data_IF_604284579681
#
_entry.id   IF_604284579681
#
_cell.length_a   1.000
_cell.length_b   1.000
_cell.length_c   1.000
_cell.angle_alpha   90.00
_cell.angle_beta   90.00
_cell.angle_gamma   90.00
#
_symmetry.space_group_name_H-M   'P 1'
#
loop_
_entity.id
_entity.type
_entity.pdbx_description
1 polymer ?
#
# COMPACT_ATOMS: atom_id res chain seq x y z
N UNK A 1 -30.69 9.68 -6.27
CA UNK A 1 -31.27 9.47 -4.86
C UNK A 1 -30.08 8.19 -4.28
N UNK A 2 -28.96 8.76 -3.59
CA UNK A 2 -28.26 7.70 -3.22
C UNK A 2 -28.96 6.86 -1.97
N UNK A 3 -29.24 5.42 -2.29
CA UNK A 3 -29.82 4.77 -1.42
C UNK A 3 -28.90 5.14 0.07
N UNK A 4 -29.30 5.81 1.11
CA UNK A 4 -28.52 5.57 2.84
C UNK A 4 -28.71 4.43 3.36
N UNK A 5 -28.21 2.98 3.23
CA UNK A 5 -28.05 2.43 3.40
C UNK A 5 -26.82 1.88 3.77
N UNK A 6 -25.41 3.38 4.28
CA UNK A 6 -24.23 2.67 4.99
C UNK A 6 -24.50 2.32 6.10
N UNK A 7 -25.20 0.23 6.16
CA UNK A 7 -24.98 -0.26 6.98
C UNK A 7 -23.72 -0.35 7.75
N UNK A 8 -24.07 0.12 8.95
CA UNK A 8 -22.27 0.11 9.90
C UNK A 8 -21.10 -1.32 9.61
N UNK A 9 -20.30 -0.30 8.19
CA UNK A 9 -19.00 -1.51 7.99
C UNK A 9 -18.41 -0.90 8.94
N UNK A 10 -18.03 -1.62 10.39
CA UNK A 10 -17.30 -1.29 11.11
C UNK A 10 -16.35 -2.73 11.19
N UNK A 11 -15.33 -3.12 11.60
CA UNK A 11 -14.90 -4.16 12.16
C UNK A 11 -15.91 -4.51 13.88
N UNK A 12 -15.96 -5.80 13.95
CA UNK A 12 -16.42 -6.66 15.03
C UNK A 12 -15.44 -5.95 16.48
N UNK A 13 -16.05 -6.02 17.40
CA UNK A 13 -15.31 -5.89 18.63
C UNK A 13 -14.15 -6.67 18.88
N UNK A 14 -14.34 -8.01 18.53
CA UNK A 14 -13.47 -9.32 18.43
C UNK A 14 -12.33 -9.06 17.77
N UNK A 15 -12.77 -8.79 16.61
CA UNK A 15 -11.45 -8.45 15.25
C UNK A 15 -10.93 -7.45 16.34
N UNK A 16 -11.53 -6.27 16.37
CA UNK A 16 -10.54 -5.08 17.08
C UNK A 16 -9.85 -5.47 18.14
N UNK A 17 -10.22 -6.52 18.88
CA UNK A 17 -9.65 -7.08 20.70
C UNK A 17 -8.52 -8.19 19.68
N UNK A 18 -8.42 -8.75 18.76
CA UNK A 18 -7.30 -9.56 18.23
C UNK A 18 -6.53 -8.65 17.67
N UNK A 19 -6.81 -7.64 16.98
CA UNK A 19 -5.98 -6.95 16.36
C UNK A 19 -4.89 -5.64 17.74
N UNK A 20 -5.69 -5.60 18.95
CA UNK A 20 -4.74 -5.31 20.38
C UNK A 20 -3.86 -6.66 20.64
N UNK A 21 -4.50 -7.58 20.81
CA UNK A 21 -3.86 -8.57 21.41
C UNK A 21 -2.38 -8.98 20.60
N UNK A 22 -1.38 -8.65 21.59
CA UNK A 22 0.13 -8.99 20.88
C UNK A 22 0.32 -10.56 21.09
N UNK A 23 1.39 -11.61 21.07
CA UNK A 23 1.55 -12.78 21.14
C UNK A 23 2.07 -12.76 22.46
N UNK A 24 2.83 -11.79 22.90
CA UNK A 24 2.91 -12.02 24.44
C UNK A 24 2.39 -11.58 25.40
N UNK A 25 0.93 -11.75 25.01
CA UNK A 25 -0.22 -11.86 25.91
C UNK A 25 -0.58 -13.23 26.34
N UNK A 26 -0.13 -14.19 25.16
CA UNK A 26 -0.28 -15.71 25.42
C UNK A 26 -1.80 -15.89 25.08
N UNK A 27 -2.55 -14.96 24.82
CA UNK A 27 -3.91 -15.59 24.36
C UNK A 27 -4.14 -16.35 22.98
N UNK A 28 -4.83 -16.82 22.59
CA UNK A 28 -5.40 -18.20 21.20
C UNK A 28 -5.70 -17.23 20.33
N UNK A 29 -5.18 -15.97 19.74
CA UNK A 29 -5.22 -15.21 19.01
C UNK A 29 -4.64 -13.95 19.26
N UNK A 30 -3.70 -13.83 18.09
CA UNK A 30 -2.63 -12.65 17.82
C UNK A 30 -3.06 -11.95 17.18
N UNK A 31 -2.58 -10.98 17.01
CA UNK A 31 -2.53 -9.31 16.15
C UNK A 31 -1.55 -9.79 14.61
N UNK A 32 -0.58 -10.67 14.35
CA UNK A 32 0.38 -11.02 13.72
C UNK A 32 0.15 -10.91 12.19
N UNK A 33 -1.00 -11.79 12.02
CA UNK A 33 -1.50 -11.92 10.73
C UNK A 33 -2.49 -11.13 10.30
N UNK A 34 -3.11 -9.69 10.97
CA UNK A 34 -3.66 -8.62 11.04
C UNK A 34 -2.16 -7.79 10.51
N UNK A 35 -1.25 -7.71 11.60
CA UNK A 35 0.04 -6.63 11.27
C UNK A 35 0.58 -6.75 9.85
N UNK A 36 0.37 -7.96 9.21
CA UNK A 36 1.09 -8.07 8.03
C UNK A 36 0.24 -8.24 6.76
N UNK A 37 -1.04 -8.06 6.87
CA UNK A 37 -1.73 -7.81 6.01
C UNK A 37 -1.79 -5.98 5.72
N UNK A 38 -2.05 -5.82 7.11
CA UNK A 38 -1.99 -4.63 7.27
C UNK A 38 -1.02 -3.44 6.69
N UNK A 39 -0.11 -4.26 7.34
CA UNK A 39 2.25 -3.55 7.03
C UNK A 39 1.74 -3.36 5.22
N UNK A 40 1.56 -4.64 4.62
CA UNK A 40 1.32 -4.86 3.17
C UNK A 40 0.88 -3.61 2.33
N UNK A 41 -1.08 -3.38 2.61
CA UNK A 41 -1.73 -2.21 2.44
C UNK A 41 -1.13 -1.04 2.25
N UNK A 42 -0.42 -0.87 3.84
CA UNK A 42 -0.09 0.97 4.06
C UNK A 42 1.20 1.00 3.20
N UNK A 43 2.01 0.03 3.46
CA UNK A 43 2.91 -0.05 2.12
C UNK A 43 2.18 0.18 0.52
N UNK A 44 1.54 -0.31 -0.08
CA UNK A 44 0.78 0.20 -1.31
C UNK A 44 0.10 1.15 -1.08
N UNK A 45 -0.40 1.79 -0.22
CA UNK A 45 -1.10 3.34 -0.65
C UNK A 45 -0.18 4.41 -0.05
N UNK A 46 0.97 4.02 0.58
CA UNK A 46 1.57 5.37 0.73
C UNK A 46 2.59 4.85 -0.84
N UNK A 47 2.69 4.06 -1.06
CA UNK A 47 3.49 3.76 -2.50
C UNK A 47 2.78 4.54 -3.81
N UNK A 48 1.61 4.50 -3.74
CA UNK A 48 0.34 5.23 -4.66
C UNK A 48 0.43 6.50 -4.25
N UNK A 49 0.31 6.72 -3.15
CA UNK A 49 0.00 8.28 -2.85
C UNK A 49 1.81 9.61 -3.31
N UNK A 50 2.92 8.51 -2.93
CA UNK A 50 3.72 8.93 -3.82
C UNK A 50 3.86 8.95 -5.01
N UNK A 51 3.52 7.95 -6.09
CA UNK A 51 3.29 7.98 -7.34
C UNK A 51 2.94 9.08 -8.09
N UNK A 52 1.69 9.43 -7.70
CA UNK A 52 0.72 10.08 -7.44
C UNK A 52 1.30 11.86 -7.45
N UNK A 53 1.74 12.14 -6.22
CA UNK A 53 2.43 13.32 -5.50
C UNK A 53 3.55 13.78 -6.28
N UNK A 54 4.95 12.65 -7.17
CA UNK A 54 6.10 12.76 -7.60
C UNK A 54 6.44 12.57 -8.68
N UNK A 55 5.62 12.72 -9.60
CA UNK A 55 5.45 12.42 -11.18
C UNK A 55 6.72 12.56 -11.25
N UNK A 56 7.66 13.44 -11.57
CA UNK A 56 9.33 14.22 -12.07
C UNK A 56 10.13 13.44 -11.29
N UNK A 57 10.22 12.89 -9.86
CA UNK A 57 11.25 11.93 -9.22
C UNK A 57 11.72 11.37 -9.32
N UNK A 58 12.83 11.29 -10.13
CA UNK A 58 13.52 9.89 -10.17
C UNK A 58 13.76 8.80 -9.05
N UNK A 59 13.85 7.56 -9.51
CA UNK A 59 14.36 6.34 -8.39
C UNK A 59 14.85 6.47 -7.41
N UNK A 60 16.27 7.62 -8.25
CA UNK A 60 17.51 7.15 -6.85
C UNK A 60 17.08 8.34 -5.60
N UNK A 61 16.10 9.34 -6.04
CA UNK A 61 15.60 9.85 -4.64
C UNK A 61 14.76 9.26 -4.37
N UNK A 62 13.84 8.39 -4.69
CA UNK A 62 12.60 7.49 -4.15
C UNK A 62 13.24 6.36 -3.08
N UNK A 63 14.44 5.90 -3.36
CA UNK A 63 15.34 5.52 -2.50
C UNK A 63 15.64 5.95 -0.99
N UNK A 64 16.08 7.18 -1.30
CA UNK A 64 15.81 8.41 -0.02
C UNK A 64 14.45 9.02 0.96
N UNK A 65 13.39 8.05 0.07
CA UNK A 65 12.02 8.37 0.31
C UNK A 65 11.82 7.03 0.53
N UNK A 66 12.34 5.80 0.56
CA UNK A 66 12.33 4.73 1.24
C UNK A 66 12.64 4.71 3.08
N UNK A 67 13.57 5.68 3.35
CA UNK A 67 13.68 6.36 4.59
C UNK A 67 12.68 7.13 5.29
N UNK A 68 11.72 7.75 4.43
CA UNK A 68 10.58 8.00 4.92
C UNK A 68 9.89 7.26 5.12
N UNK A 69 9.71 5.75 4.49
CA UNK A 69 8.95 4.66 4.94
C UNK A 69 9.19 4.12 6.06
N UNK A 70 10.80 4.10 5.95
CA UNK A 70 11.05 3.21 6.80
C UNK A 70 11.32 4.29 8.25
N UNK A 71 10.98 5.93 8.31
CA UNK A 71 10.60 6.54 9.33
C UNK A 71 9.36 5.99 9.50
N UNK A 72 8.82 5.23 10.33
CA UNK A 72 8.11 5.14 11.91
C UNK A 72 7.60 6.16 12.06
N UNK A 73 6.80 7.23 11.26
CA UNK A 73 6.13 8.32 11.50
C UNK A 73 4.73 8.14 10.83
N UNK A 74 4.33 7.36 11.53
CA UNK A 74 3.10 8.26 12.62
C UNK A 74 4.21 8.70 13.65
N UNK A 75 4.04 9.99 13.18
CA UNK A 75 4.74 10.76 13.64
C UNK A 75 4.12 11.06 15.53
N UNK A 76 4.34 10.15 16.25
CA UNK A 76 3.97 9.75 17.87
C UNK A 76 4.67 11.49 18.10
N UNK A 77 3.86 12.42 18.32
CA UNK A 77 3.84 13.85 18.76
C UNK A 77 4.97 13.41 20.68
N UNK A 78 5.91 13.45 20.43
CA UNK A 78 6.59 12.93 21.88
C UNK A 78 7.81 12.09 21.28
N UNK A 79 9.12 12.22 22.78
CA UNK A 79 9.92 11.63 22.75
C UNK A 79 9.72 10.49 23.54
N UNK A 80 8.47 10.04 24.05
CA UNK A 80 7.55 8.98 24.46
C UNK A 80 6.75 8.76 23.51
N UNK A 81 5.80 7.23 23.60
CA UNK A 81 4.95 6.72 22.99
C UNK A 81 3.19 7.24 23.33
N UNK A 82 2.98 8.69 23.67
CA UNK A 82 1.77 9.09 23.74
C UNK A 82 1.28 9.69 22.51
N UNK A 83 1.02 8.72 21.80
CA UNK A 83 -0.07 8.71 20.64
C UNK A 83 -1.21 9.01 21.67
N UNK A 84 -2.15 10.05 20.85
CA UNK A 84 -3.55 10.15 21.43
C UNK A 84 -4.20 10.72 19.98
N UNK A 85 -5.29 9.04 20.00
CA UNK A 85 -5.94 9.61 19.08
C UNK A 85 -7.23 10.70 19.39
N UNK A 86 -7.03 11.34 17.68
CA UNK A 86 -7.99 12.04 17.39
C UNK A 86 -9.18 12.83 18.57
N UNK A 87 -9.34 13.46 19.24
CA UNK A 87 -10.53 13.79 20.20
C UNK A 87 -9.88 13.34 21.74
N UNK A 88 -9.06 12.56 22.22
CA UNK A 88 -8.61 12.54 23.00
C UNK A 88 -7.80 13.23 23.78
N UNK A 89 -7.92 13.43 25.55
CA UNK A 89 -6.97 14.60 26.22
C UNK A 89 -5.86 13.64 26.93
N UNK A 90 -4.76 14.33 27.05
CA UNK A 90 -4.09 13.60 28.22
C UNK A 90 -4.16 13.99 29.32
N UNK A 91 -4.30 12.88 29.87
CA UNK A 91 -4.46 13.08 31.66
C UNK A 91 -3.55 13.40 32.63
N UNK A 92 -3.32 13.96 33.35
CA UNK A 92 -1.80 14.31 34.04
C UNK A 92 -1.33 13.37 35.02
N UNK A 93 -0.41 12.88 35.43
CA UNK A 93 0.12 11.55 36.02
C UNK A 93 -0.55 11.55 37.31
N UNK A 94 -0.41 12.88 37.73
CA UNK A 94 -1.20 13.04 39.27
C UNK A 94 -2.55 13.31 39.96
N UNK A 95 -3.37 12.94 38.42
CA UNK A 95 -4.68 12.81 38.46
C UNK A 95 -5.21 11.54 38.80
N UNK A 96 -4.36 10.38 38.91
CA UNK A 96 -4.78 9.23 38.36
C UNK A 96 -5.24 8.41 39.86
N UNK A 97 -6.76 7.98 39.75
CA UNK A 97 -7.27 7.90 41.02
C UNK A 97 -6.40 5.70 41.04
N UNK A 98 -6.03 5.39 42.11
CA UNK A 98 -6.20 4.18 42.60
C UNK A 98 -6.77 3.27 41.92
N UNK A 99 -6.82 2.44 40.78
CA UNK A 99 -7.82 1.89 39.64
C UNK A 99 -7.84 2.51 38.49
N UNK A 100 -6.97 3.72 37.67
CA UNK A 100 -6.42 3.89 36.58
C UNK A 100 -5.64 3.41 36.34
N UNK A 101 -4.44 2.78 36.89
CA UNK A 101 -3.26 2.12 36.48
C UNK A 101 -3.50 1.29 34.92
N UNK A 102 -4.01 0.51 35.22
CA UNK A 102 -4.13 0.05 34.10
C UNK A 102 -4.46 0.41 32.44
N UNK A 103 -5.06 1.58 32.87
CA UNK A 103 -5.27 2.65 31.69
C UNK A 103 -4.14 3.22 30.90
N UNK A 104 -2.91 3.06 31.34
CA UNK A 104 -2.01 4.03 31.67
C UNK A 104 -1.02 3.00 31.30
N UNK A 105 0.14 2.18 30.17
CA UNK A 105 0.38 1.14 29.97
C UNK A 105 1.93 1.80 29.37
N UNK A 106 2.86 1.75 29.48
CA UNK A 106 4.07 2.05 28.81
C UNK A 106 4.35 1.24 27.56
N UNK A 107 3.56 0.91 26.54
CA UNK A 107 4.49 0.61 25.27
C UNK A 107 5.16 1.10 24.86
N UNK A 108 5.97 -0.28 24.18
CA UNK A 108 7.33 0.60 23.11
C UNK A 108 6.72 1.17 21.59
N UNK A 109 7.08 1.96 21.17
CA UNK A 109 6.99 2.57 19.74
C UNK A 109 6.34 1.75 19.03
N UNK A 110 7.32 0.19 18.79
CA UNK A 110 7.49 -0.83 17.64
C UNK A 110 5.98 -1.36 18.02
N UNK A 111 5.63 -1.99 19.31
CA UNK A 111 4.40 -2.69 19.52
C UNK A 111 3.38 -1.77 19.04
N UNK A 112 2.90 -0.55 19.41
CA UNK A 112 2.21 0.31 18.96
C UNK A 112 1.83 0.23 17.17
N UNK A 113 3.18 0.77 16.75
CA UNK A 113 3.47 0.41 15.15
C UNK A 113 2.39 -0.71 14.69
N UNK A 114 2.81 -1.99 15.20
CA UNK A 114 2.42 -3.23 14.82
C UNK A 114 0.86 -3.36 15.13
N UNK A 115 0.18 -2.54 16.12
CA UNK A 115 -1.09 -2.57 16.33
C UNK A 115 -1.77 -1.93 15.48
N UNK A 116 -0.98 -0.34 14.76
CA UNK A 116 -1.85 0.12 14.11
C UNK A 116 -2.03 -0.73 12.63
N UNK A 117 -0.68 -1.07 12.07
CA UNK A 117 -0.66 -1.85 11.25
C UNK A 117 -1.94 -2.64 11.34
N UNK A 118 -2.05 -3.64 12.65
CA UNK A 118 -3.04 -4.79 12.79
C UNK A 118 -4.21 -4.33 12.36
N UNK A 119 -4.66 -2.99 12.89
CA UNK A 119 -6.24 -1.86 12.82
C UNK A 119 -6.30 -1.58 11.40
N UNK A 120 -5.06 -1.40 10.47
CA UNK A 120 -5.46 -1.59 9.43
C UNK A 120 -5.77 -3.07 8.75
N UNK A 121 -5.44 -3.87 9.01
CA UNK A 121 -5.40 -5.41 8.45
C UNK A 121 -7.02 -5.28 8.96
N UNK A 122 -6.99 -5.41 10.50
CA UNK A 122 -9.12 -5.59 10.88
C UNK A 122 -9.91 -4.48 9.63
N UNK A 123 -9.86 -3.48 9.55
CA UNK A 123 -10.39 -2.44 8.60
C UNK A 123 -10.42 -3.20 7.24
N UNK A 124 -9.35 -3.41 7.03
CA UNK A 124 -9.53 -4.32 5.52
C UNK A 124 -10.15 -5.64 4.99
N UNK A 125 -10.50 -6.08 6.12
CA UNK A 125 -11.03 -7.88 6.20
C UNK A 125 -12.59 -7.44 6.43
N UNK A 126 -13.05 -6.50 7.73
CA UNK A 126 -14.08 -6.06 7.90
C UNK A 126 -14.87 -4.97 7.24
N UNK A 127 -14.28 -4.23 5.88
CA UNK A 127 -14.76 -3.05 5.18
C UNK A 127 -14.81 -3.09 4.12
N UNK A 128 -14.80 -2.21 3.19
CA UNK A 128 -14.25 -1.92 2.08
C UNK A 128 -13.21 -1.01 1.85
N UNK A 129 -12.51 -1.23 0.83
CA UNK A 129 -11.08 -0.36 1.12
C UNK A 129 -11.26 0.80 1.11
N UNK A 130 -12.43 1.53 0.83
CA UNK A 130 -12.56 3.54 0.55
C UNK A 130 -13.03 3.46 2.10
N UNK A 131 -13.24 2.78 3.02
CA UNK A 131 -13.84 2.76 4.36
C UNK A 131 -12.31 2.72 5.25
N UNK A 132 -11.66 1.76 5.22
CA UNK A 132 -10.18 1.48 4.98
C UNK A 132 -9.54 2.68 4.97
N UNK A 133 -9.12 3.48 3.48
CA UNK A 133 -8.43 4.28 3.09
C UNK A 133 -8.80 5.83 4.88
N UNK A 134 -10.28 5.99 4.60
CA UNK A 134 -11.15 7.23 5.28
C UNK A 134 -10.44 6.86 6.72
N UNK A 135 -10.19 5.41 7.55
CA UNK A 135 -9.90 4.95 8.51
C UNK A 135 -8.21 5.87 8.69
N UNK A 136 -7.26 5.47 7.74
CA UNK A 136 -6.10 6.01 7.55
C UNK A 136 -5.88 7.28 7.65
N UNK A 137 -6.85 8.10 6.54
CA UNK A 137 -6.72 9.49 6.63
C UNK A 137 -7.40 10.20 8.04
N UNK A 138 -8.08 9.44 9.11
CA UNK A 138 -8.48 9.86 10.22
C UNK A 138 -7.31 9.73 11.78
N UNK A 139 -6.63 8.68 10.84
CA UNK A 139 -5.17 8.42 11.36
C UNK A 139 -4.37 9.53 11.41
N UNK A 140 -3.84 10.03 10.15
CA UNK A 140 -3.48 11.09 10.16
C UNK A 140 -2.21 11.03 8.78
N UNK A 141 -2.71 10.07 8.44
CA UNK A 141 -2.00 8.91 7.15
C UNK A 141 -2.42 9.91 6.01
N UNK A 142 -1.48 10.30 5.23
CA UNK A 142 -1.92 11.26 3.87
C UNK A 142 -1.72 10.45 2.56
N UNK A 143 -2.40 9.66 1.95
CA UNK A 143 -2.73 8.53 1.79
C UNK A 143 -3.51 8.72 0.41
N UNK A 144 -4.43 9.75 0.32
CA UNK A 144 -5.04 10.35 -0.57
C UNK A 144 -4.29 11.57 -1.42
N UNK A 145 -4.56 11.24 -2.61
CA UNK A 145 -3.96 12.13 -3.76
C UNK A 145 -5.18 13.36 -3.64
N UNK A 146 -4.88 14.84 -2.70
CA UNK A 146 -5.30 15.44 -2.46
C UNK A 146 -5.87 16.26 -3.67
N UNK A 147 -7.15 16.45 -3.87
CA UNK A 147 -8.58 16.82 -4.44
C UNK A 147 -9.40 16.14 -4.34
N UNK A 148 -10.03 16.31 -3.14
CA UNK A 148 -11.51 15.35 -2.48
C UNK A 148 -13.02 16.51 -3.67
N UNK A 149 -13.02 16.88 -4.68
CA UNK A 149 -14.12 17.32 -4.98
C UNK A 149 -14.16 16.88 -6.61
N UNK A 150 -14.95 15.94 -6.56
CA UNK A 150 -15.18 15.52 -8.03
C UNK A 150 -14.71 15.25 -9.26
N UNK A 151 -13.56 15.16 -9.10
CA UNK A 151 -12.52 15.10 -10.38
C UNK A 151 -11.47 13.74 -9.76
N UNK A 152 -11.78 12.44 -10.88
CA UNK A 152 -11.16 11.10 -11.16
C UNK A 152 -9.43 11.65 -11.51
N UNK A 153 -8.94 11.86 -10.40
CA UNK A 153 -7.23 12.11 -10.46
C UNK A 153 -6.45 11.23 -11.21
N UNK A 154 -6.84 11.77 -12.73
CA UNK A 154 -6.07 11.00 -13.01
C UNK A 154 -4.21 10.57 -13.25
N UNK A 155 -3.76 9.41 -13.50
CA UNK A 155 -2.29 8.98 -13.02
C UNK A 155 -1.76 9.57 -13.79
N UNK A 156 -0.38 10.17 -13.06
CA UNK A 156 0.81 10.74 -13.51
C UNK A 156 1.05 10.11 -15.14
N UNK A 157 1.60 11.46 -16.05
CA UNK A 157 1.95 11.01 -17.13
C UNK A 157 2.88 10.13 -17.77
N UNK A 158 3.08 8.87 -18.11
CA UNK A 158 4.14 8.14 -18.42
C UNK A 158 5.17 8.54 -19.63
N UNK A 159 4.40 9.51 -20.46
CA UNK A 159 5.39 10.40 -21.55
C UNK A 159 6.29 11.05 -21.21
N UNK A 160 7.20 10.94 -21.59
CA UNK A 160 8.38 12.06 -21.60
C UNK A 160 8.00 13.60 -21.57
N UNK A 161 8.14 14.57 -20.86
CA UNK A 161 7.77 15.91 -21.01
C UNK A 161 8.32 16.20 -22.05
N UNK A 162 9.13 16.51 -23.23
CA UNK A 162 9.33 16.47 -24.08
C UNK A 162 8.41 16.64 -25.69
N UNK A 163 7.49 15.21 -24.98
CA UNK A 163 6.27 14.56 -26.38
C UNK A 163 5.51 15.16 -25.64
N UNK A 164 5.41 15.48 -24.48
CA UNK A 164 3.55 15.77 -23.51
C UNK A 164 3.28 17.46 -24.04
N UNK A 165 4.12 17.84 -24.32
CA UNK A 165 4.21 19.33 -25.24
C UNK A 165 3.59 19.26 -26.37
N UNK A 166 3.44 18.25 -27.38
CA UNK A 166 3.48 18.21 -28.93
C UNK A 166 2.12 17.83 -29.00
N UNK A 167 1.02 18.22 -30.51
CA UNK A 167 -0.13 17.87 -30.88
C UNK A 167 -0.17 16.13 -30.62
N UNK A 168 -1.33 15.91 -30.06
CA UNK A 168 -1.90 14.63 -29.77
C UNK A 168 -1.70 13.70 -31.31
N UNK A 169 -2.18 13.99 -32.13
CA UNK A 169 -2.19 13.55 -33.00
C UNK A 169 -1.16 12.65 -33.54
N UNK A 170 0.07 13.57 -34.17
CA UNK A 170 1.59 13.55 -33.84
C UNK A 170 2.41 12.20 -33.07
N UNK A 171 2.20 12.29 -31.41
CA UNK A 171 2.02 11.70 -30.37
C UNK A 171 1.71 10.50 -30.84
N UNK A 172 0.19 9.77 -31.20
CA UNK A 172 -0.45 8.91 -31.40
C UNK A 172 0.26 8.29 -32.77
N UNK A 173 1.14 8.73 -33.68
CA UNK A 173 1.44 8.41 -34.80
C UNK A 173 2.70 7.39 -34.38
N UNK A 174 3.70 8.47 -33.40
CA UNK A 174 5.05 7.75 -33.37
C UNK A 174 4.72 6.73 -32.70
N UNK A 175 4.04 6.74 -31.38
CA UNK A 175 3.20 5.70 -30.73
C UNK A 175 3.19 4.43 -31.54
N UNK A 176 1.83 4.63 -32.70
CA UNK A 176 1.39 3.16 -33.16
C UNK A 176 2.80 2.41 -33.80
N UNK A 177 3.61 3.86 -34.98
CA UNK A 177 5.28 3.01 -35.29
C UNK A 177 5.86 2.21 -34.09
N UNK A 178 6.32 3.16 -33.60
CA UNK A 178 7.37 2.69 -32.54
C UNK A 178 6.71 1.15 -31.69
N UNK A 179 5.37 1.20 -31.76
CA UNK A 179 4.86 -0.07 -31.18
C UNK A 179 4.58 -1.11 -32.24
N UNK A 180 4.34 -1.35 -33.88
CA UNK A 180 4.48 -1.98 -34.80
C UNK A 180 6.17 -2.63 -34.93
N UNK A 181 6.64 -1.51 -34.82
CA UNK A 181 8.34 -1.49 -35.15
C UNK A 181 8.89 -2.73 -34.29
N UNK A 182 7.93 -2.87 -33.10
CA UNK A 182 8.67 -4.34 -32.04
C UNK A 182 7.72 -5.17 -31.78
N UNK A 183 8.00 -6.33 -30.84
CA UNK A 183 7.12 -7.54 -30.17
C UNK A 183 5.95 -7.00 -29.46
N UNK A 184 5.58 -5.79 -29.35
CA UNK A 184 4.55 -5.36 -28.54
C UNK A 184 3.03 -5.68 -28.96
N UNK A 185 2.95 -5.87 -29.63
CA UNK A 185 1.76 -6.69 -30.31
C UNK A 185 1.47 -8.00 -29.86
N UNK A 186 3.00 -8.60 -30.11
CA UNK A 186 2.46 -9.82 -30.00
C UNK A 186 2.77 -10.59 -28.27
N UNK A 187 3.19 -9.62 -27.31
CA UNK A 187 2.97 -9.19 -26.06
C UNK A 187 1.39 -9.31 -25.76
N UNK A 188 0.60 -8.29 -26.33
CA UNK A 188 -0.42 -8.12 -26.05
C UNK A 188 -1.33 -9.73 -26.16
N UNK A 189 -1.31 -10.26 -27.22
CA UNK A 189 -1.51 -11.22 -28.04
C UNK A 189 -1.31 -12.49 -26.60
N UNK A 190 -0.18 -12.51 -26.18
CA UNK A 190 0.19 -13.37 -25.82
C UNK A 190 -0.67 -13.29 -24.19
N UNK A 191 -0.96 -12.01 -23.64
CA UNK A 191 -1.39 -12.34 -22.42
C UNK A 191 -2.92 -11.89 -22.31
N UNK A 192 -3.71 -11.68 -23.32
CA UNK A 192 -4.93 -11.81 -23.74
C UNK A 192 -5.25 -10.75 -23.60
N UNK A 193 -4.66 -9.62 -23.29
CA UNK A 193 -5.07 -8.33 -22.83
C UNK A 193 -4.88 -7.27 -23.61
N UNK A 194 -5.44 -6.16 -23.95
CA UNK A 194 -5.32 -5.05 -25.24
C UNK A 194 -5.17 -3.86 -24.09
N UNK A 195 -3.93 -3.34 -24.28
CA UNK A 195 -4.19 -2.14 -22.75
C UNK A 195 -4.65 -0.53 -23.62
N UNK A 196 -5.43 -0.07 -22.99
CA UNK A 196 -6.17 0.99 -23.58
C UNK A 196 -5.33 2.02 -23.90
N UNK A 197 -3.95 2.62 -22.81
CA UNK A 197 -2.93 2.99 -23.29
C UNK A 197 -1.82 2.54 -23.19
N UNK A 198 -1.17 2.26 -24.75
CA UNK A 198 0.21 1.43 -24.93
C UNK A 198 1.21 2.24 -24.83
N UNK A 199 1.33 3.21 -23.93
CA UNK A 199 2.96 4.23 -23.28
C UNK A 199 2.92 2.93 -21.79
N UNK A 200 2.27 2.95 -20.83
CA UNK A 200 2.15 1.40 -20.51
C UNK A 200 3.15 0.50 -20.70
N UNK A 201 2.74 -0.16 -21.40
CA UNK A 201 3.52 -1.48 -22.13
C UNK A 201 4.75 -1.28 -22.61
N UNK A 202 5.23 0.09 -23.19
CA UNK A 202 6.25 0.48 -23.83
C UNK A 202 7.09 1.05 -22.79
N UNK A 203 6.41 1.86 -21.48
CA UNK A 203 7.45 1.92 -20.51
C UNK A 203 7.68 1.00 -19.31
N UNK A 204 6.73 0.01 -19.23
CA UNK A 204 7.14 -1.45 -18.71
C UNK A 204 8.24 -2.13 -19.05
N UNK A 205 8.53 -2.18 -20.15
CA UNK A 205 9.33 -2.90 -21.58
C UNK A 205 10.63 -1.75 -21.76
N UNK A 206 10.86 -0.46 -21.26
CA UNK A 206 12.10 0.33 -21.33
C UNK A 206 13.05 0.16 -20.25
N UNK A 207 14.23 -0.52 -20.25
CA UNK A 207 15.34 -0.40 -19.24
C UNK A 207 16.07 0.99 -19.59
N UNK A 208 16.56 1.34 -18.22
CA UNK A 208 17.15 2.57 -18.15
C UNK A 208 17.88 3.08 -19.12
N UNK A 209 18.92 1.94 -19.69
CA UNK A 209 19.73 1.75 -21.00
C UNK A 209 19.52 2.13 -22.46
N UNK A 210 18.15 2.20 -22.48
CA UNK A 210 17.66 1.56 -23.77
C UNK A 210 17.19 3.30 -24.42
N UNK A 211 18.18 4.03 -24.59
CA UNK A 211 18.02 5.72 -25.51
C UNK A 211 17.35 5.28 -27.30
N UNK A 212 16.60 3.81 -27.23
CA UNK A 212 16.04 4.10 -28.73
C UNK A 212 14.57 4.57 -28.35
N UNK A 213 13.85 3.85 -26.80
CA UNK A 213 12.86 4.55 -26.53
C UNK A 213 12.81 5.89 -26.08
N UNK A 214 12.59 6.95 -27.30
CA UNK A 214 12.17 8.59 -26.78
C UNK A 214 10.77 9.27 -26.38
N UNK A 215 9.98 8.08 -26.17
CA UNK A 215 8.70 8.52 -25.96
C UNK A 215 8.17 8.22 -24.30
N UNK A 216 8.89 7.20 -23.73
CA UNK A 216 8.35 7.01 -22.40
C UNK A 216 9.44 7.11 -21.71
N UNK A 217 8.85 7.44 -20.35
CA UNK A 217 9.78 6.72 -19.12
C UNK A 217 10.62 5.77 -19.15
N UNK A 218 11.24 5.13 -18.59
CA UNK A 218 11.74 3.90 -17.52
C UNK A 218 10.69 3.40 -17.00
N UNK A 219 11.22 1.95 -17.00
CA UNK A 219 9.72 1.16 -16.05
C UNK A 219 10.12 1.25 -14.43
N UNK A 220 10.82 1.62 -14.19
CA UNK A 220 11.61 2.04 -12.56
C UNK A 220 10.08 2.34 -11.75
N UNK A 221 9.74 3.68 -12.07
CA UNK A 221 8.42 3.81 -11.56
C UNK A 221 7.05 3.09 -11.14
N UNK A 222 7.17 2.22 -12.29
CA UNK A 222 6.19 0.80 -12.97
C UNK A 222 6.32 0.00 -11.85
N UNK A 223 7.71 -0.59 -11.60
CA UNK A 223 8.48 -1.06 -10.70
C UNK A 223 8.29 -0.89 -9.33
N UNK A 224 8.80 0.37 -8.84
CA UNK A 224 8.40 0.53 -7.65
C UNK A 224 7.02 0.75 -6.92
N UNK A 225 5.93 0.80 -7.95
CA UNK A 225 4.36 0.85 -7.34
C UNK A 225 4.05 -0.73 -7.55
N UNK A 226 4.37 -1.44 -8.41
CA UNK A 226 4.36 -2.95 -8.82
C UNK A 226 4.71 -3.86 -7.48
N UNK A 227 5.94 -3.26 -7.34
CA UNK A 227 6.87 -4.55 -5.85
C UNK A 227 5.64 -3.79 -4.90
N UNK A 228 4.84 -3.00 -4.54
CA UNK A 228 4.03 -3.00 -3.43
C UNK A 228 2.49 -3.46 -3.63
N UNK A 229 2.24 -3.06 -4.81
CA UNK A 229 1.13 -3.83 -5.15
C UNK A 229 0.64 -5.56 -5.54
N UNK A 230 2.41 -6.43 -5.70
CA UNK A 230 2.63 -7.85 -5.83
C UNK A 230 2.54 -8.31 -4.24
N UNK A 231 3.34 -7.29 -3.39
CA UNK A 231 3.40 -7.43 -2.29
C UNK A 231 2.20 -7.99 -1.53
N UNK A 232 0.56 -6.59 -1.27
CA UNK A 232 -0.26 -6.79 -1.02
C UNK A 232 -1.16 -7.99 -1.51
N UNK A 233 -1.36 -8.22 -2.99
CA UNK A 233 -1.97 -9.07 -3.50
C UNK A 233 -1.94 -10.48 -2.97
N UNK A 234 0.05 -10.92 -2.92
CA UNK A 234 0.44 -12.38 -2.31
C UNK A 234 -0.02 -12.18 -1.06
N UNK A 235 0.39 -11.13 0.06
CA UNK A 235 -0.19 -11.22 1.14
C UNK A 235 -1.38 -11.41 1.74
N UNK A 236 -2.21 -10.85 0.75
CA UNK A 236 -3.97 -11.10 0.99
C UNK A 236 -4.12 -12.18 0.41
N UNK A 237 -3.67 -12.98 -0.62
CA UNK A 237 -3.94 -14.14 -1.06
C UNK A 237 -3.92 -15.16 -0.23
N UNK A 238 -2.42 -15.01 0.47
CA UNK A 238 -2.27 -15.45 1.55
C UNK A 238 -2.95 -15.86 2.89
N UNK A 239 -3.17 -14.49 3.22
CA UNK A 239 -4.08 -14.26 4.33
C UNK A 239 -5.44 -15.30 4.20
N UNK A 240 -6.15 -15.10 3.43
CA UNK A 240 -7.41 -15.30 2.96
C UNK A 240 -7.50 -17.06 2.72
N UNK A 241 -6.40 -17.33 1.67
CA UNK A 241 -6.58 -19.22 1.78
C UNK A 241 -6.11 -19.80 2.81
N UNK A 242 -5.05 -19.36 3.40
CA UNK A 242 -4.51 -20.23 4.83
C UNK A 242 -4.93 -19.90 5.94
N UNK A 243 -5.32 -20.41 7.27
CA UNK A 243 -5.13 -20.63 8.29
C UNK A 243 -5.11 -19.71 9.01
N UNK A 244 -6.02 -18.76 9.64
CA UNK A 244 -5.88 -17.24 10.34
C UNK A 244 -5.05 -17.38 11.90
N UNK A 245 -4.81 -18.76 12.48
CA UNK A 245 -4.48 -19.85 13.67
C UNK A 245 -2.97 -19.90 13.10
N UNK A 246 -2.69 -20.19 12.19
CA UNK A 246 -1.34 -20.21 11.86
C UNK A 246 -0.09 -18.75 11.52
N UNK A 247 1.02 -19.01 12.44
CA UNK A 247 1.90 -17.79 12.52
C UNK A 247 2.31 -17.34 10.89
N UNK A 248 2.04 -15.84 10.72
CA UNK A 248 3.07 -15.45 9.08
C UNK A 248 4.11 -16.35 8.82
N UNK A 249 5.19 -16.18 9.87
CA UNK A 249 6.38 -17.26 9.62
C UNK A 249 5.91 -18.24 8.58
N UNK A 250 5.11 -19.15 9.58
CA UNK A 250 5.03 -20.67 9.22
C UNK A 250 3.76 -20.50 8.15
N UNK A 251 2.74 -19.65 7.66
CA UNK A 251 2.54 -19.61 6.56
C UNK A 251 3.19 -19.55 5.35
N UNK A 252 4.25 -18.66 5.15
CA UNK A 252 5.16 -18.76 4.54
C UNK A 252 6.24 -20.06 4.04
N UNK A 253 6.38 -20.66 5.26
CA UNK A 253 7.18 -22.14 4.71
C UNK A 253 6.33 -22.76 4.14
N UNK A 254 4.74 -23.01 4.47
CA UNK A 254 4.42 -24.07 4.10
C UNK A 254 4.38 -23.82 2.84
N UNK A 255 4.02 -22.73 2.11
CA UNK A 255 3.94 -22.32 0.84
C UNK A 255 5.15 -23.14 0.23
N UNK A 256 6.62 -23.37 0.86
CA UNK A 256 7.48 -23.06 0.14
C UNK A 256 7.70 -24.87 -0.48
N UNK A 257 6.96 -25.89 1.06
CA UNK A 257 6.91 -27.35 1.16
C UNK A 257 6.02 -27.91 0.45
N UNK A 258 5.06 -27.49 -0.07
CA UNK A 258 4.05 -28.31 -0.49
C UNK A 258 3.38 -27.70 -2.22
N UNK A 259 3.93 -27.02 -3.00
CA UNK A 259 3.72 -26.82 -4.23
C UNK A 259 5.01 -26.06 -5.31
N UNK A 260 5.54 -26.95 -5.32
CA UNK A 260 6.31 -26.55 -6.85
C UNK A 260 4.99 -26.01 -8.22
N UNK A 261 4.74 -24.93 -7.88
CA UNK A 261 3.78 -23.80 -8.68
C UNK A 261 3.24 -22.89 -8.38
N UNK A 262 3.79 -21.28 -8.90
CA UNK A 262 2.96 -20.00 -9.31
C UNK A 262 4.16 -19.25 -8.02
N UNK A 263 4.42 -18.40 -8.14
CA UNK A 263 5.57 -17.18 -7.44
C UNK A 263 6.90 -17.27 -7.12
N UNK A 264 7.24 -18.07 -8.09
CA UNK A 264 8.95 -17.43 -8.40
C UNK A 264 8.93 -16.41 -8.75
N UNK A 265 9.32 -15.31 -8.32
CA UNK A 265 9.96 -13.91 -8.54
C UNK A 265 10.55 -13.64 -7.65
N UNK A 266 11.88 -14.67 -7.47
CA UNK A 266 12.87 -14.15 -6.74
C UNK A 266 13.68 -13.19 -7.57
N UNK A 267 13.48 -11.70 -7.62
CA UNK A 267 14.61 -10.91 -8.20
C UNK A 267 15.90 -10.94 -7.78
N UNK A 268 16.94 -12.09 -7.78
CA UNK A 268 18.49 -11.24 -7.75
C UNK A 268 18.76 -10.78 -9.15
#
# INVERSE_FOLDING_TARGET
>A
TINNDLTNEQPSPDILFQAITRRSCSEQMDNENFEVLGDSFLKLMVSMALYYRYPSASPAVQKQLKNYLNVKKIVFRGNDANWLPPGYNKINETELTTGQQYSHQNAKRKAFSDMIEAFIGAFLISTNYITTIKFMDWLGLDVMPNNTQDHVVEPPSILRSNIATNNNIQINEIMKNFFADRVFAEIETKIQYVFKNKAYLIAAFTHPSNYANRITDCYERLEFLGDALVDFLVTRHVFVNYNQNVTPGQQYFSTHDNEKRVFAIQVK
#
